data_IF_201479709883
#
_entry.id   IF_201479709883
#
_cell.length_a   1.000
_cell.length_b   1.000
_cell.length_c   1.000
_cell.angle_alpha   90.00
_cell.angle_beta   90.00
_cell.angle_gamma   90.00
#
_symmetry.space_group_name_H-M   'P 1'
#
loop_
_entity.id
_entity.type
_entity.pdbx_description
1 polymer ?
#
# COMPACT_ATOMS: atom_id res chain seq x y z
N UNK A 1 -17.64 -0.56 -0.29
CA UNK A 1 -16.35 -1.19 -1.48
C UNK A 1 -16.26 -0.37 -2.60
N UNK A 2 -17.56 -0.39 -3.30
CA UNK A 2 -17.07 0.01 -4.50
C UNK A 2 -16.59 1.58 -4.70
N UNK A 3 -16.70 2.46 -3.88
CA UNK A 3 -16.01 3.99 -3.67
C UNK A 3 -14.81 3.86 -3.29
N UNK A 4 -14.46 3.03 -1.99
CA UNK A 4 -12.81 2.87 -2.43
C UNK A 4 -12.20 2.28 -3.04
N UNK A 5 -12.61 1.43 -3.73
CA UNK A 5 -11.94 0.87 -5.43
C UNK A 5 -11.94 2.07 -6.45
N UNK A 6 -12.67 3.13 -6.20
CA UNK A 6 -12.60 4.24 -7.28
C UNK A 6 -12.14 5.49 -6.94
N UNK A 7 -11.70 5.89 -5.44
CA UNK A 7 -10.87 6.63 -4.91
C UNK A 7 -9.27 6.12 -5.04
N UNK A 8 -9.29 4.54 -4.79
CA UNK A 8 -7.81 4.98 -4.91
C UNK A 8 -7.32 4.52 -6.21
N UNK A 9 -8.29 4.00 -6.90
CA UNK A 9 -8.05 4.06 -8.60
C UNK A 9 -7.47 5.77 -8.88
N UNK A 10 -8.22 6.62 -8.86
CA UNK A 10 -8.33 7.76 -9.33
C UNK A 10 -6.98 8.36 -8.37
N UNK A 11 -6.32 7.95 -7.04
CA UNK A 11 -5.54 8.63 -6.84
C UNK A 11 -4.28 8.06 -7.27
N UNK A 12 -4.52 6.64 -7.80
CA UNK A 12 -3.04 5.99 -8.35
C UNK A 12 -3.05 6.94 -9.74
N UNK A 13 -4.10 6.81 -10.80
CA UNK A 13 -3.88 7.56 -11.97
C UNK A 13 -3.30 9.11 -11.76
N UNK A 14 -3.85 9.78 -10.54
CA UNK A 14 -3.22 10.96 -10.39
C UNK A 14 -1.64 11.06 -9.82
N UNK A 15 -0.82 10.31 -9.33
CA UNK A 15 0.30 9.70 -9.05
C UNK A 15 1.04 9.26 -9.92
N UNK A 16 0.41 8.72 -11.49
CA UNK A 16 1.37 7.89 -12.40
C UNK A 16 1.36 9.19 -13.22
N UNK A 17 0.43 9.72 -13.73
CA UNK A 17 0.29 10.24 -14.93
C UNK A 17 0.42 11.99 -14.87
N UNK A 18 0.70 12.40 -12.94
CA UNK A 18 0.77 13.68 -12.92
C UNK A 18 2.04 14.02 -11.85
N UNK A 19 3.44 13.05 -12.04
CA UNK A 19 4.12 13.15 -10.91
C UNK A 19 4.91 14.62 -10.88
N UNK A 20 5.12 14.86 -12.36
CA UNK A 20 6.05 16.17 -12.10
C UNK A 20 5.11 17.22 -11.70
N UNK A 21 3.86 17.11 -11.84
CA UNK A 21 3.11 18.40 -11.46
C UNK A 21 3.31 18.58 -10.42
N UNK A 22 2.91 17.27 -9.31
CA UNK A 22 2.91 17.42 -8.08
C UNK A 22 4.34 17.37 -7.68
N UNK A 23 5.57 16.71 -7.83
CA UNK A 23 6.68 17.04 -7.22
C UNK A 23 7.14 19.10 -7.57
N UNK A 24 6.70 19.24 -8.54
CA UNK A 24 6.79 21.03 -8.67
C UNK A 24 6.57 21.65 -7.75
N UNK A 25 4.87 21.53 -6.76
CA UNK A 25 4.47 22.14 -6.34
C UNK A 25 4.90 22.00 -4.61
N UNK A 26 6.14 21.01 -4.23
CA UNK A 26 7.16 21.37 -3.61
C UNK A 26 8.59 21.19 -3.79
N UNK A 27 8.82 21.89 -4.87
CA UNK A 27 9.75 22.68 -4.99
C UNK A 27 9.97 22.89 -6.62
N UNK A 28 10.31 24.30 -7.27
CA UNK A 28 10.62 25.04 -8.43
C UNK A 28 11.93 25.22 -8.54
N UNK A 29 13.10 24.36 -7.89
CA UNK A 29 14.51 24.69 -7.50
C UNK A 29 15.12 24.18 -8.13
N UNK A 30 16.12 24.42 -9.40
CA UNK A 30 17.01 24.48 -10.83
C UNK A 30 17.94 23.43 -10.19
N UNK A 31 17.53 22.11 -10.40
CA UNK A 31 18.10 20.86 -10.16
C UNK A 31 17.32 19.98 -11.23
N UNK A 32 17.48 20.05 -12.89
CA UNK A 32 16.86 18.97 -13.49
C UNK A 32 16.98 17.28 -12.42
N UNK A 33 18.08 17.15 -12.15
CA UNK A 33 18.33 15.82 -11.68
C UNK A 33 17.07 15.52 -10.20
N UNK A 34 16.86 17.00 -9.66
CA UNK A 34 15.94 16.45 -8.40
C UNK A 34 14.61 16.37 -8.56
N UNK A 35 14.19 16.75 -10.21
CA UNK A 35 13.10 16.72 -10.79
C UNK A 35 12.93 14.89 -11.26
N UNK A 36 14.02 14.93 -11.87
CA UNK A 36 14.12 13.89 -12.46
C UNK A 36 14.13 12.14 -11.41
N UNK A 37 15.02 12.46 -10.52
CA UNK A 37 14.75 11.46 -9.34
C UNK A 37 13.87 11.68 -8.62
N UNK A 38 13.17 12.42 -8.50
CA UNK A 38 11.40 12.77 -7.48
C UNK A 38 10.56 12.13 -8.29
N UNK A 39 10.57 12.41 -9.54
CA UNK A 39 9.14 11.57 -10.50
C UNK A 39 9.78 10.19 -10.88
N UNK A 40 11.19 10.11 -10.95
CA UNK A 40 11.50 8.74 -10.76
C UNK A 40 10.69 7.95 -9.11
N UNK A 41 11.28 8.10 -8.38
CA UNK A 41 11.19 8.11 -6.72
C UNK A 41 9.41 7.79 -6.80
N UNK A 42 8.90 9.14 -7.13
CA UNK A 42 6.96 8.98 -6.92
C UNK A 42 6.25 7.64 -7.56
N UNK A 43 6.89 7.44 -8.35
CA UNK A 43 6.63 6.10 -9.63
C UNK A 43 6.56 4.91 -8.87
N UNK A 44 7.67 5.00 -8.32
CA UNK A 44 8.02 3.23 -8.23
C UNK A 44 7.57 2.83 -6.83
N UNK A 45 7.83 4.28 -6.02
CA UNK A 45 7.02 4.03 -4.64
C UNK A 45 5.87 4.36 -4.64
N UNK A 46 4.79 4.55 -5.47
CA UNK A 46 3.55 5.17 -5.20
C UNK A 46 3.09 3.99 -6.41
N UNK A 47 3.60 3.51 -7.15
CA UNK A 47 3.19 2.28 -8.24
C UNK A 47 1.81 1.04 -7.20
N UNK A 48 2.22 0.75 -6.16
CA UNK A 48 1.84 -0.42 -5.11
C UNK A 48 0.25 0.01 -4.55
N UNK A 49 0.18 1.77 -5.03
CA UNK A 49 -0.72 2.69 -3.91
C UNK A 49 -2.40 2.53 -4.12
N UNK A 50 -2.80 1.31 -5.30
CA UNK A 50 -3.81 0.91 -5.61
C UNK A 50 -4.26 -0.10 -4.30
N UNK A 51 -3.30 -0.80 -3.90
CA UNK A 51 -3.46 -1.40 -2.77
C UNK A 51 -4.04 -1.27 -1.28
N UNK A 52 -3.93 -0.26 -1.19
CA UNK A 52 -3.88 1.11 -0.11
C UNK A 52 -5.62 0.67 0.00
N UNK A 53 -6.30 0.91 -0.66
CA UNK A 53 -7.64 0.83 -0.55
C UNK A 53 -8.21 -0.52 -0.24
N UNK A 54 -7.59 -1.52 -0.91
CA UNK A 54 -8.15 -3.05 -0.28
C UNK A 54 -7.69 -3.23 1.37
N UNK A 55 -6.38 -2.57 1.21
CA UNK A 55 -6.26 -2.79 3.15
C UNK A 55 -6.91 -1.92 4.08
N UNK A 56 -7.45 -1.01 3.43
CA UNK A 56 -8.76 -0.33 3.82
C UNK A 56 -9.80 -1.11 4.35
N UNK A 57 -10.06 -1.14 3.12
CA UNK A 57 -11.47 -2.46 3.27
C UNK A 57 -11.55 -3.56 4.04
N UNK A 58 -10.57 -4.47 3.78
CA UNK A 58 -9.94 -5.59 4.60
C UNK A 58 -10.11 -5.09 6.12
N UNK A 59 -9.11 -4.15 6.96
CA UNK A 59 -9.07 -3.88 8.15
C UNK A 59 -10.45 -3.62 8.42
N UNK A 60 -11.64 -2.55 7.77
CA UNK A 60 -12.78 -2.07 8.37
C UNK A 60 -13.89 -3.47 8.60
N UNK A 61 -13.14 -4.58 7.24
CA UNK A 61 -14.05 -5.51 7.77
C UNK A 61 -13.56 -6.55 9.02
N UNK A 62 -12.62 -6.99 9.05
CA UNK A 62 -12.17 -6.96 10.32
C UNK A 62 -12.66 -6.49 11.59
N UNK A 63 -12.49 -5.10 11.60
CA UNK A 63 -13.14 -4.15 12.44
C UNK A 63 -14.91 -4.69 12.65
N UNK A 64 -15.25 -4.50 11.91
CA UNK A 64 -17.05 -4.95 11.70
C UNK A 64 -17.36 -6.04 12.17
N UNK A 65 -16.67 -7.09 12.04
CA UNK A 65 -16.58 -8.40 12.46
C UNK A 65 -16.43 -8.91 14.09
N UNK A 66 -15.82 -7.95 14.66
CA UNK A 66 -15.15 -7.14 15.92
C UNK A 66 -14.38 -8.08 16.57
N UNK A 67 -13.38 -8.37 15.11
CA UNK A 67 -11.67 -9.08 15.11
C UNK A 67 -10.80 -7.72 14.99
N UNK A 68 -10.94 -6.95 15.62
CA UNK A 68 -10.36 -5.35 15.12
C UNK A 68 -8.64 -5.57 15.42
N UNK A 69 -8.41 -6.68 16.03
CA UNK A 69 -7.42 -7.07 16.18
C UNK A 69 -6.31 -7.63 15.07
N UNK A 70 -6.90 -8.38 13.96
CA UNK A 70 -6.26 -8.48 13.13
C UNK A 70 -6.19 -7.79 11.72
N UNK A 71 -7.02 -6.27 12.03
CA UNK A 71 -6.43 -5.61 10.74
C UNK A 71 -5.69 -4.30 11.67
N UNK A 72 -5.50 -4.50 13.14
CA UNK A 72 -4.63 -3.45 13.84
C UNK A 72 -3.10 -4.26 13.42
N UNK A 73 -2.91 -5.66 13.43
CA UNK A 73 -1.41 -6.62 12.95
C UNK A 73 -1.07 -6.08 11.64
N UNK A 74 -2.09 -5.99 10.58
CA UNK A 74 -1.98 -5.87 9.49
C UNK A 74 -1.33 -4.57 8.98
N UNK A 75 -2.16 -3.27 9.46
CA UNK A 75 -1.62 -2.00 9.67
C UNK A 75 0.09 -1.70 10.46
N UNK A 76 0.34 -2.34 11.28
CA UNK A 76 1.56 -2.35 11.68
C UNK A 76 2.42 -3.47 11.27
N UNK A 77 2.28 -4.35 10.60
CA UNK A 77 3.23 -5.19 9.38
C UNK A 77 3.48 -4.11 8.72
N UNK A 78 2.23 -3.62 8.04
CA UNK A 78 2.74 -2.42 6.85
C UNK A 78 3.74 -1.16 6.97
N UNK A 79 3.10 -0.90 8.49
CA UNK A 79 4.24 1.01 9.22
C UNK A 79 5.41 0.76 9.56
N UNK A 80 6.01 -0.77 10.31
CA UNK A 80 6.52 -1.27 11.00
C UNK A 80 7.39 -2.28 10.88
N UNK A 81 6.79 -3.32 10.83
CA UNK A 81 7.04 -4.88 11.29
C UNK A 81 7.61 -5.15 9.86
N UNK A 82 7.40 -5.02 8.66
CA UNK A 82 7.98 -5.27 7.49
C UNK A 82 8.72 -3.90 6.83
N UNK A 83 7.98 -2.67 6.92
CA UNK A 83 8.48 -1.71 6.21
C UNK A 83 10.07 -1.58 6.73
N UNK A 84 10.49 -1.41 7.61
CA UNK A 84 11.75 -1.11 8.36
C UNK A 84 12.49 -1.53 8.19
N UNK A 85 12.40 -2.95 8.63
CA UNK A 85 13.97 -4.15 8.15
C UNK A 85 13.97 -4.46 6.39
N UNK A 86 12.59 -4.33 6.03
CA UNK A 86 13.07 -4.27 4.28
C UNK A 86 13.61 -3.09 3.88
N UNK A 87 12.90 -1.83 4.29
CA UNK A 87 13.73 -0.83 3.60
C UNK A 87 15.41 -0.75 4.28
N UNK A 88 15.72 -1.43 5.14
CA UNK A 88 17.39 -1.20 5.55
C UNK A 88 17.62 -2.38 4.49
N UNK A 89 17.20 -3.55 4.33
CA UNK A 89 17.78 -4.23 3.68
C UNK A 89 17.74 -4.27 2.31
N UNK A 90 17.05 -3.72 1.69
CA UNK A 90 17.24 -3.59 0.57
C UNK A 90 17.67 -1.82 0.17
N UNK A 91 17.89 -1.13 1.00
CA UNK A 91 19.17 0.61 0.79
C UNK A 91 20.62 -0.32 1.21
N UNK A 92 20.95 -1.23 1.95
CA UNK A 92 22.21 -1.89 1.70
C UNK A 92 22.48 -2.50 0.74
N UNK A 93 21.49 -3.48 -0.30
CA UNK A 93 21.83 -4.31 -0.83
C UNK A 93 21.80 -3.48 -2.58
N UNK A 94 20.75 -2.07 -2.46
CA UNK A 94 20.87 -1.25 -3.78
C UNK A 94 20.78 0.31 -3.79
N UNK A 95 21.28 0.36 -2.14
CA UNK A 95 21.98 1.99 -2.07
C UNK A 95 20.20 2.36 -2.45
N UNK A 96 20.41 3.71 -2.42
CA UNK A 96 19.33 4.84 -2.99
C UNK A 96 17.92 4.00 -3.64
N UNK A 97 18.56 3.55 -4.60
CA UNK A 97 17.21 2.83 -5.51
C UNK A 97 16.49 1.54 -4.28
N UNK A 98 17.12 1.03 -3.63
CA UNK A 98 16.34 -0.22 -2.49
C UNK A 98 16.01 0.70 -1.24
N UNK A 99 15.80 1.63 -1.29
CA UNK A 99 15.16 2.72 -0.29
C UNK A 99 13.70 2.69 -0.91
N UNK A 100 13.54 3.27 -2.45
CA UNK A 100 12.06 3.29 -3.07
C UNK A 100 11.78 2.05 -2.66
N UNK A 101 12.23 1.11 -2.89
CA UNK A 101 12.03 -0.78 -3.64
C UNK A 101 10.81 -1.32 -2.08
N UNK A 102 11.80 -0.91 -1.28
CA UNK A 102 11.42 -0.81 0.05
C UNK A 102 9.79 -1.02 0.65
N UNK A 103 9.26 0.34 0.43
CA UNK A 103 8.14 0.59 0.60
C UNK A 103 6.86 0.31 -0.15
N UNK A 104 7.11 -0.29 -1.62
CA UNK A 104 5.74 -1.28 -2.67
C UNK A 104 6.30 -2.42 -2.20
N UNK A 105 7.76 -3.09 -1.58
CA UNK A 105 7.39 -4.48 -1.40
C UNK A 105 6.77 -4.94 -0.20
N UNK A 106 7.27 -3.89 0.94
CA UNK A 106 6.44 -3.96 2.15
C UNK A 106 4.88 -4.06 1.81
N UNK A 107 4.01 -3.22 1.27
CA UNK A 107 2.93 -3.08 0.64
C UNK A 107 2.60 -4.11 0.26
N UNK A 108 3.23 -4.82 -0.56
CA UNK A 108 2.85 -5.70 -1.28
C UNK A 108 2.60 -7.04 -0.42
N UNK A 109 3.51 -7.15 0.25
CA UNK A 109 3.81 -8.41 1.39
C UNK A 109 2.76 -8.08 2.23
N UNK A 110 2.29 -7.59 3.01
CA UNK A 110 1.46 -7.19 3.86
C UNK A 110 -0.22 -7.24 2.68
N UNK A 111 -0.12 -6.92 1.73
CA UNK A 111 -1.11 -7.60 1.00
C UNK A 111 -1.50 -8.47 0.65
N UNK A 112 -0.63 -9.56 0.60
CA UNK A 112 -0.72 -10.86 0.68
C UNK A 112 -1.27 -11.82 1.78
N UNK A 113 0.02 -11.10 2.76
CA UNK A 113 -0.92 -11.25 3.94
C UNK A 113 -2.55 -11.16 4.54
N UNK A 114 -2.97 -9.93 4.02
CA UNK A 114 -4.21 -9.43 4.03
C UNK A 114 -4.96 -10.24 3.32
N UNK A 115 -4.98 -10.57 2.34
CA UNK A 115 -5.66 -11.43 1.22
C UNK A 115 -5.83 -13.05 1.62
N UNK A 116 -4.76 -13.37 2.42
CA UNK A 116 -4.64 -15.06 2.76
C UNK A 116 -5.41 -15.00 4.44
N UNK A 117 -5.46 -13.57 4.86
CA UNK A 117 -6.14 -13.90 6.02
C UNK A 117 -7.59 -13.84 5.82
N UNK A 118 -8.37 -12.99 5.04
CA UNK A 118 -9.27 -12.53 4.42
C UNK A 118 -10.30 -14.16 3.84
N UNK A 119 -9.11 -14.72 3.11
CA UNK A 119 -9.42 -15.94 2.60
C UNK A 119 -9.97 -17.30 3.57
N UNK A 120 -9.08 -16.97 4.49
CA UNK A 120 -9.15 -17.90 5.53
C UNK A 120 -10.65 -17.70 6.61
N UNK A 121 -10.73 -16.52 6.32
CA UNK A 121 -12.07 -16.22 7.36
C UNK A 121 -13.19 -16.44 6.26
N UNK A 122 -12.95 -15.87 5.25
CA UNK A 122 -14.05 -16.20 4.19
C UNK A 122 -14.67 -18.05 4.42
N UNK A 123 -13.59 -18.64 4.52
CA UNK A 123 -13.81 -20.38 4.04
C UNK A 123 -14.26 -20.79 5.67
N UNK A 124 -13.56 -19.92 6.99
CA UNK A 124 -14.43 -20.24 8.38
C UNK A 124 -15.55 -19.85 8.45
N UNK A 125 -16.28 -18.82 7.85
CA UNK A 125 -17.47 -18.68 7.89
C UNK A 125 -18.52 -19.93 7.68
N UNK A 126 -19.36 -20.52 8.73
CA UNK A 126 -20.57 -21.49 8.25
C UNK A 126 -21.39 -21.12 7.49
N UNK A 127 -21.42 -21.77 6.02
CA UNK A 127 -22.40 -21.51 5.56
C UNK A 127 -24.36 -21.92 6.07
N UNK A 128 -24.12 -20.59 7.21
CA UNK A 128 -25.70 -20.79 8.28
C UNK A 128 -26.21 -19.69 7.29
N UNK A 129 -27.41 -20.46 6.78
CA UNK A 129 -28.36 -19.16 5.92
C UNK A 129 -28.48 -18.84 5.01
N UNK A 130 -28.38 -20.53 4.17
CA UNK A 130 -29.56 -19.96 2.56
C UNK A 130 -30.27 -20.76 2.27
N UNK A 131 -31.06 -21.04 3.57
CA UNK A 131 -32.26 -21.58 3.64
C UNK A 131 -33.15 -20.52 3.72
N UNK A 132 -34.03 -19.46 2.55
CA UNK A 132 -34.56 -18.31 3.12
C UNK A 132 -35.90 -19.43 2.17
#
# INVERSE_FOLDING_TARGET
MKSVAVVSVLAWMAFELLPGQLISLFGSGDSGLYLEFGKYYMRTFLFFSITNGFMISISTYFTSIGKAWKGTILSMLRQLILLIPLMILFARLFGVKGVMLGGPVSDFATFIMAAIFIVIEFKRMPKENLSV
#
